data_IF_920327715925
#
_entry.id   IF_920327715925
#
_cell.length_a   1.000
_cell.length_b   1.000
_cell.length_c   1.000
_cell.angle_alpha   90.00
_cell.angle_beta   90.00
_cell.angle_gamma   90.00
#
_symmetry.space_group_name_H-M   'P 1'
#
loop_
_entity.id
_entity.type
_entity.pdbx_description
1 polymer ?
#
# COMPACT_ATOMS: atom_id res chain seq x y z
N UNK A 1 -6.93 30.61 5.60
CA UNK A 1 -6.32 29.48 6.51
C UNK A 1 -6.65 27.89 6.10
N UNK A 2 -5.57 27.15 5.79
CA UNK A 2 -5.90 26.11 5.28
C UNK A 2 -6.40 24.72 6.13
N UNK A 3 -7.42 23.90 5.93
CA UNK A 3 -7.97 23.34 6.67
C UNK A 3 -7.60 21.92 6.73
N UNK A 4 -6.32 20.95 7.23
CA UNK A 4 -5.88 20.32 7.78
C UNK A 4 -6.16 18.82 7.61
N UNK A 5 -6.32 17.52 7.40
CA UNK A 5 -6.65 16.55 7.96
C UNK A 5 -5.37 15.59 8.23
N UNK A 6 -5.23 15.51 9.30
CA UNK A 6 -3.75 14.59 9.66
C UNK A 6 -4.18 12.92 10.04
N UNK A 7 -3.75 11.85 9.15
CA UNK A 7 -3.74 10.77 9.42
C UNK A 7 -1.98 10.28 9.67
N UNK A 8 -1.99 9.75 10.43
CA UNK A 8 -0.94 8.84 10.84
C UNK A 8 -0.84 7.92 12.39
N UNK A 9 -0.87 7.11 11.97
CA UNK A 9 -0.92 5.74 13.43
C UNK A 9 0.12 6.22 14.76
N UNK A 10 1.18 6.53 14.95
CA UNK A 10 2.44 7.04 15.52
C UNK A 10 1.55 8.28 16.39
N UNK A 11 0.92 8.16 17.49
CA UNK A 11 0.18 8.86 18.42
C UNK A 11 0.75 9.99 18.52
N UNK A 12 2.37 9.85 18.71
CA UNK A 12 3.10 10.73 19.25
C UNK A 12 3.77 11.92 17.73
N UNK A 13 4.07 11.34 17.07
CA UNK A 13 4.23 12.03 15.75
C UNK A 13 3.09 12.78 15.59
N UNK A 14 1.95 12.01 15.09
CA UNK A 14 0.56 12.68 14.55
C UNK A 14 0.20 13.88 15.63
N UNK A 15 0.72 13.92 16.95
CA UNK A 15 0.69 14.80 17.73
C UNK A 15 1.37 15.93 17.73
N UNK A 16 2.76 15.67 16.93
CA UNK A 16 3.29 16.71 17.09
C UNK A 16 3.39 17.71 15.90
N UNK A 17 3.07 16.64 14.76
CA UNK A 17 2.70 17.68 13.60
C UNK A 17 1.20 18.50 13.92
N UNK A 18 0.43 18.18 14.56
CA UNK A 18 -0.63 19.03 14.68
C UNK A 18 -0.35 20.12 15.35
N UNK A 19 0.79 19.89 16.86
CA UNK A 19 0.80 21.44 17.33
C UNK A 19 1.73 22.19 16.78
N UNK A 20 2.42 21.45 15.49
CA UNK A 20 3.27 22.71 14.71
C UNK A 20 2.39 23.03 13.61
N UNK A 21 1.66 22.33 12.85
CA UNK A 21 0.28 23.28 12.00
C UNK A 21 -0.16 23.87 12.36
N UNK A 22 -0.69 23.58 14.08
CA UNK A 22 -1.80 24.71 14.44
C UNK A 22 -1.08 26.02 15.22
N UNK A 23 0.50 25.79 15.37
CA UNK A 23 1.68 27.14 15.43
C UNK A 23 1.51 27.31 14.51
N UNK A 24 1.15 27.44 12.65
CA UNK A 24 1.23 28.45 11.82
C UNK A 24 0.21 29.17 11.12
N UNK A 25 -0.04 30.21 11.16
CA UNK A 25 -1.18 31.18 10.87
C UNK A 25 -2.04 30.55 9.67
N UNK A 26 -1.19 30.26 8.54
CA UNK A 26 -2.07 29.47 7.64
C UNK A 26 -2.84 28.04 7.52
N UNK A 27 -2.35 27.85 8.78
CA UNK A 27 -3.33 26.44 8.79
C UNK A 27 -4.06 26.06 10.12
N UNK A 28 -5.27 25.20 10.18
CA UNK A 28 -5.94 24.72 10.96
C UNK A 28 -5.90 23.56 10.47
N UNK A 29 -5.75 22.39 11.80
CA UNK A 29 -5.79 21.06 12.14
C UNK A 29 -7.61 20.78 12.32
N UNK A 30 -8.27 20.53 11.23
CA UNK A 30 -9.79 20.14 11.53
C UNK A 30 -9.81 18.76 11.78
N UNK A 31 -9.20 18.00 11.91
CA UNK A 31 -9.63 16.36 11.97
C UNK A 31 -7.95 15.57 11.89
N UNK A 32 -7.64 14.79 13.34
CA UNK A 32 -6.83 13.52 13.59
C UNK A 32 -7.35 12.44 13.44
N UNK A 33 -6.38 11.32 12.32
CA UNK A 33 -7.25 9.94 12.42
C UNK A 33 -5.72 8.91 12.50
N UNK A 34 -5.82 8.31 13.11
CA UNK A 34 -4.55 6.96 13.64
C UNK A 34 -4.75 5.82 12.79
N UNK A 35 -6.09 5.55 11.72
CA UNK A 35 -6.17 4.50 11.10
C UNK A 35 -7.12 5.30 9.73
N UNK A 36 -7.19 3.89 8.74
CA UNK A 36 -8.21 4.81 7.86
C UNK A 36 -9.67 4.93 8.15
N UNK A 37 -10.24 3.99 8.86
CA UNK A 37 -11.59 3.53 9.15
C UNK A 37 -11.91 4.78 10.29
N UNK A 38 -10.98 5.62 10.54
CA UNK A 38 -11.03 6.81 11.89
C UNK A 38 -11.05 7.74 11.05
N UNK A 39 -10.17 8.06 10.10
CA UNK A 39 -10.06 9.07 8.68
C UNK A 39 -11.42 9.30 8.13
N UNK A 40 -11.53 8.54 7.43
CA UNK A 40 -13.08 8.17 6.74
C UNK A 40 -14.03 8.78 7.59
N UNK A 41 -14.80 8.35 8.92
CA UNK A 41 -15.63 8.61 9.73
C UNK A 41 -15.33 10.23 10.36
N UNK A 42 -13.98 10.28 10.37
CA UNK A 42 -13.50 12.34 10.98
C UNK A 42 -13.64 13.07 9.83
N UNK A 43 -13.42 12.51 8.68
CA UNK A 43 -13.54 14.00 7.31
C UNK A 43 -15.10 13.78 7.07
N UNK A 44 -15.78 13.37 7.32
CA UNK A 44 -17.10 13.37 7.09
C UNK A 44 -17.73 14.84 7.69
N UNK A 45 -17.93 16.22 6.85
CA UNK A 45 -18.71 17.15 7.66
C UNK A 45 -17.34 18.49 8.20
N UNK A 46 -15.89 17.84 7.93
CA UNK A 46 -15.18 18.66 8.39
C UNK A 46 -14.79 19.44 7.37
N UNK A 47 -14.73 19.14 5.99
CA UNK A 47 -14.39 19.88 5.01
C UNK A 47 -12.95 20.30 5.11
N UNK A 48 -12.16 19.61 5.00
CA UNK A 48 -10.31 19.32 4.69
C UNK A 48 -10.31 19.80 3.45
N UNK A 49 -9.09 20.57 3.30
CA UNK A 49 -8.70 21.24 2.12
C UNK A 49 -7.50 19.86 1.32
N UNK A 50 -6.50 19.94 2.68
CA UNK A 50 -5.42 19.50 2.60
C UNK A 50 -5.06 18.12 3.48
N UNK A 51 -5.04 16.80 3.17
CA UNK A 51 -4.23 15.79 3.98
C UNK A 51 -3.05 15.88 4.17
N UNK A 52 -2.53 15.38 5.43
CA UNK A 52 -0.71 14.76 5.09
C UNK A 52 -1.84 13.42 5.82
N UNK A 53 -0.73 12.56 5.26
CA UNK A 53 -1.57 11.19 5.39
C UNK A 53 -0.09 10.42 5.34
N UNK A 54 -0.26 9.72 6.09
CA UNK A 54 0.95 8.23 5.99
C UNK A 54 0.15 7.25 5.30
N UNK A 55 1.77 6.87 4.44
CA UNK A 55 1.07 6.29 3.06
C UNK A 55 0.77 4.12 4.55
N UNK A 56 0.79 4.35 5.29
CA UNK A 56 1.06 3.08 5.75
C UNK A 56 0.01 3.28 6.92
N UNK A 57 -1.26 2.35 7.11
CA UNK A 57 -1.90 2.14 8.46
C UNK A 57 -2.41 0.82 8.53
N UNK A 58 -2.92 0.61 10.44
CA UNK A 58 -2.91 -0.47 10.99
C UNK A 58 -3.87 -1.00 10.00
N UNK A 59 -4.86 -0.45 9.46
CA UNK A 59 -6.27 -0.94 8.80
C UNK A 59 -5.75 -0.73 7.07
N UNK A 60 -5.02 -0.72 6.37
CA UNK A 60 -4.88 -0.51 5.11
C UNK A 60 -3.89 0.36 4.57
N UNK A 61 -3.71 0.95 3.31
CA UNK A 61 -3.30 1.87 2.87
C UNK A 61 -3.76 3.46 2.93
N UNK A 62 -2.67 4.46 3.07
CA UNK A 62 -3.04 5.66 2.66
C UNK A 62 -3.68 6.36 1.29
N UNK A 63 -3.64 5.55 0.37
CA UNK A 63 -3.92 5.34 -0.90
C UNK A 63 -5.37 5.18 -1.16
N UNK A 64 -5.72 4.34 -0.61
CA UNK A 64 -7.08 4.17 -0.68
C UNK A 64 -7.88 5.56 0.02
N UNK A 65 -7.86 5.95 1.23
CA UNK A 65 -8.18 7.57 1.19
C UNK A 65 -8.34 8.47 0.65
N UNK A 66 -6.84 8.32 -0.17
CA UNK A 66 -6.78 9.52 -1.06
C UNK A 66 -7.72 9.13 -2.35
N UNK A 67 -8.09 8.63 -2.47
CA UNK A 67 -9.16 8.25 -3.55
C UNK A 67 -10.67 8.64 -3.18
N UNK A 68 -11.24 8.24 -2.02
CA UNK A 68 -12.00 8.56 -1.23
C UNK A 68 -12.13 10.14 -0.96
N UNK A 69 -11.30 10.71 -0.83
CA UNK A 69 -11.38 12.14 -0.05
C UNK A 69 -11.45 13.18 -1.60
N UNK A 70 -10.95 12.44 -2.64
CA UNK A 70 -10.70 12.98 -3.91
C UNK A 70 -11.98 12.80 -4.57
N UNK A 71 -12.90 11.82 -4.43
CA UNK A 71 -14.27 11.48 -4.98
C UNK A 71 -15.34 12.19 -4.44
N UNK A 72 -15.11 12.59 -2.74
CA UNK A 72 -15.99 13.27 -1.39
C UNK A 72 -15.75 15.21 -1.92
N UNK A 73 -14.11 15.56 -3.04
CA UNK A 73 -14.36 16.65 -2.96
C UNK A 73 -12.78 16.81 -4.16
N UNK A 74 -13.21 16.96 -5.29
CA UNK A 74 -12.10 16.92 -6.58
C UNK A 74 -11.32 18.04 -6.17
N UNK A 75 -11.10 18.79 -5.41
CA UNK A 75 -9.69 19.89 -5.53
C UNK A 75 -9.47 19.27 -3.83
N UNK A 76 -9.29 18.51 -3.49
CA UNK A 76 -8.98 17.77 -2.17
C UNK A 76 -7.36 17.36 -2.35
N UNK A 77 -5.90 18.16 -2.18
CA UNK A 77 -4.52 17.77 -2.10
C UNK A 77 -4.54 16.73 -0.74
N UNK A 78 -3.35 16.07 -1.39
CA UNK A 78 -2.72 15.12 -0.18
C UNK A 78 -1.57 14.91 -0.45
N UNK A 79 -0.99 15.16 0.29
CA UNK A 79 0.74 14.99 0.87
C UNK A 79 0.89 13.84 1.41
N UNK A 80 1.58 13.04 0.82
CA UNK A 80 1.79 11.49 1.43
C UNK A 80 3.74 11.90 2.52
N UNK A 81 2.92 11.44 3.54
CA UNK A 81 4.42 10.92 4.38
C UNK A 81 4.42 9.71 4.44
N UNK A 82 5.90 9.26 4.36
CA UNK A 82 6.30 7.75 4.07
C UNK A 82 7.76 7.71 4.68
N UNK A 83 7.94 6.63 5.53
CA UNK A 83 9.59 5.76 5.93
C UNK A 83 9.76 5.07 5.16
N UNK A 84 8.93 4.82 3.85
CA UNK A 84 9.63 3.97 2.63
C UNK A 84 10.13 4.85 1.68
N UNK A 85 11.13 4.39 1.28
CA UNK A 85 12.04 4.43 -0.14
C UNK A 85 11.87 3.70 -1.49
N UNK A 86 10.44 2.82 -1.48
CA UNK A 86 10.34 2.63 -2.41
C UNK A 86 9.45 3.30 -3.26
N UNK A 87 10.04 3.40 -4.39
CA UNK A 87 9.02 3.40 -5.82
C UNK A 87 7.77 3.60 -6.16
N UNK A 88 7.84 2.07 -5.81
CA UNK A 88 6.32 1.63 -5.92
C UNK A 88 4.88 1.76 -5.48
N UNK A 89 6.00 2.27 -3.95
CA UNK A 89 4.89 2.49 -3.20
C UNK A 89 4.55 4.15 -3.45
N UNK A 90 5.39 4.77 -3.61
CA UNK A 90 5.39 6.18 -4.57
C UNK A 90 4.72 6.14 -5.53
N UNK A 91 4.50 5.67 -6.34
CA UNK A 91 3.63 5.57 -7.31
C UNK A 91 2.67 4.90 -7.68
N UNK A 92 2.03 4.46 -6.68
CA UNK A 92 0.39 3.85 -6.47
C UNK A 92 0.19 4.96 -5.78
N UNK A 93 0.93 5.91 -4.93
CA UNK A 93 0.50 7.45 -3.77
C UNK A 93 0.00 8.54 -5.29
N UNK A 94 0.49 8.29 -6.39
CA UNK A 94 0.69 9.23 -7.09
C UNK A 94 -0.29 8.84 -8.11
N UNK A 95 -0.39 7.64 -8.82
CA UNK A 95 -1.89 6.86 -9.43
C UNK A 95 -3.04 7.08 -8.47
N UNK A 96 -2.90 7.68 -7.26
CA UNK A 96 -4.17 7.64 -6.26
C UNK A 96 -4.83 9.34 -6.38
N UNK A 97 -3.47 9.89 -6.35
CA UNK A 97 -3.61 11.48 -7.09
C UNK A 97 -3.22 12.28 -5.63
N UNK A 98 -1.88 11.96 -5.23
CA UNK A 98 -1.11 12.32 -4.11
C UNK A 98 -0.53 13.37 -4.69
N UNK A 99 -0.34 14.70 -4.27
CA UNK A 99 0.11 15.83 -4.91
C UNK A 99 1.37 16.28 -4.76
N UNK A 100 2.07 15.36 -3.83
CA UNK A 100 2.99 15.15 -3.16
C UNK A 100 3.81 13.88 -2.54
N UNK A 101 4.93 13.54 -1.83
CA UNK A 101 5.31 12.55 -1.20
C UNK A 101 6.76 13.16 -0.47
N UNK A 102 6.93 13.20 0.96
CA UNK A 102 7.69 13.39 1.60
C UNK A 102 8.02 12.34 2.76
N UNK A 103 9.53 12.25 2.92
CA UNK A 103 9.73 11.04 3.84
C UNK A 103 9.79 11.47 5.22
N UNK A 104 9.60 10.52 6.03
CA UNK A 104 9.09 11.15 7.76
C UNK A 104 10.28 11.55 8.10
N UNK A 105 11.80 11.33 7.58
CA UNK A 105 12.86 11.92 8.37
C UNK A 105 13.36 13.13 7.77
N UNK A 106 12.14 13.58 7.13
CA UNK A 106 12.88 15.13 6.61
C UNK A 106 12.69 15.81 7.74
N UNK A 107 12.97 17.12 7.64
CA UNK A 107 12.73 18.37 8.48
C UNK A 107 11.08 18.88 8.37
N UNK A 108 10.96 19.31 9.99
CA UNK A 108 9.88 20.31 10.08
C UNK A 108 9.51 21.15 8.75
N UNK A 109 10.65 21.96 8.85
CA UNK A 109 10.17 23.12 8.00
C UNK A 109 9.73 22.75 6.33
N UNK A 110 10.61 21.62 5.84
CA UNK A 110 10.43 21.04 4.73
C UNK A 110 8.83 20.29 4.25
N UNK A 111 8.12 19.80 5.58
CA UNK A 111 6.74 19.06 5.53
C UNK A 111 6.15 20.14 5.59
N UNK A 112 6.73 21.44 6.56
CA UNK A 112 5.63 22.84 6.56
C UNK A 112 5.64 23.26 5.14
N UNK A 113 6.86 23.52 4.26
CA UNK A 113 7.08 23.91 2.69
C UNK A 113 6.33 23.37 1.69
N UNK A 114 6.34 22.27 2.02
CA UNK A 114 5.71 21.13 1.05
C UNK A 114 4.30 21.37 1.09
N UNK A 115 3.47 21.61 2.24
CA UNK A 115 2.23 21.67 2.66
C UNK A 115 1.57 22.77 2.27
N UNK A 116 2.83 23.94 2.36
CA UNK A 116 2.36 25.35 1.45
C UNK A 116 2.20 25.67 0.30
N UNK A 117 3.38 24.73 -0.67
CA UNK A 117 2.83 24.56 -1.78
C UNK A 117 2.11 23.73 -2.66
N UNK A 118 1.50 23.14 -1.98
CA UNK A 118 0.25 22.38 -2.16
C UNK A 118 -1.07 23.17 -1.87
N UNK A 119 -1.15 23.68 -0.79
CA UNK A 119 -2.04 24.14 -0.49
C UNK A 119 -2.21 25.41 -0.93
N UNK A 120 -0.98 26.14 -2.26
CA UNK A 120 -1.13 27.04 -3.37
C UNK A 120 -1.30 26.74 -4.58
N UNK A 121 -1.74 25.14 -4.71
CA UNK A 121 -2.02 24.70 -6.01
C UNK A 121 -0.72 24.17 -6.73
N UNK A 122 0.09 23.86 -6.01
CA UNK A 122 1.77 23.59 -6.56
C UNK A 122 1.60 22.30 -6.74
N UNK A 123 2.50 21.31 -7.62
CA UNK A 123 2.57 19.85 -7.58
C UNK A 123 4.58 20.25 -6.83
N UNK A 124 4.51 18.92 -6.26
CA UNK A 124 5.59 18.62 -5.57
C UNK A 124 6.79 18.03 -6.71
N UNK A 125 6.35 17.03 -7.12
CA UNK A 125 6.55 16.51 -8.25
C UNK A 125 7.02 17.11 -9.92
N UNK A 126 7.87 17.20 -10.75
CA UNK A 126 7.93 17.34 -11.99
C UNK A 126 7.21 16.61 -12.58
N UNK A 127 6.96 17.35 -13.80
CA UNK A 127 6.25 16.38 -14.81
C UNK A 127 6.79 15.60 -15.22
N UNK A 128 7.64 15.14 -15.40
CA UNK A 128 8.99 13.86 -15.73
C UNK A 128 9.02 12.91 -14.85
N UNK A 129 8.63 13.31 -13.35
CA UNK A 129 8.58 12.60 -11.85
C UNK A 129 7.41 11.91 -12.43
N UNK A 130 6.29 12.58 -12.67
CA UNK A 130 4.85 12.17 -12.39
C UNK A 130 5.09 11.23 -13.26
N UNK A 131 5.14 11.15 -14.76
CA UNK A 131 5.29 10.04 -16.00
C UNK A 131 5.89 8.93 -15.67
N UNK A 132 7.27 8.94 -14.88
CA UNK A 132 7.88 7.68 -14.68
C UNK A 132 7.56 7.03 -13.49
N UNK A 133 6.07 7.68 -12.93
CA UNK A 133 5.61 6.63 -11.38
C UNK A 133 4.36 6.74 -11.56
N UNK A 134 3.86 7.38 -12.72
CA UNK A 134 2.15 6.64 -13.73
C UNK A 134 2.48 5.33 -14.35
N UNK A 135 3.76 5.29 -14.95
CA UNK A 135 4.14 4.13 -15.74
C UNK A 135 4.59 3.00 -15.26
N UNK A 136 5.50 3.49 -13.76
CA UNK A 136 5.72 2.59 -12.99
C UNK A 136 4.00 1.73 -12.18
N UNK A 137 3.82 2.50 -11.73
CA UNK A 137 2.32 2.37 -11.01
C UNK A 137 1.41 1.34 -12.17
N UNK A 138 1.30 1.83 -13.77
CA UNK A 138 0.90 0.70 -14.39
C UNK A 138 1.35 -0.31 -14.82
N UNK A 139 2.67 -0.45 -14.34
CA UNK A 139 3.07 -2.08 -14.53
C UNK A 139 3.09 -2.89 -13.20
N UNK A 140 3.30 -2.08 -12.39
CA UNK A 140 2.87 -3.03 -11.20
C UNK A 140 1.35 -3.94 -11.10
N UNK A 141 0.97 -2.57 -11.32
CA UNK A 141 -0.65 -3.13 -11.80
C UNK A 141 -1.02 -4.07 -12.43
N UNK A 142 -0.36 -4.21 -13.43
CA UNK A 142 0.03 -5.36 -14.40
C UNK A 142 0.18 -6.45 -13.89
N UNK A 143 1.37 -6.70 -13.40
CA UNK A 143 1.93 -7.53 -12.71
C UNK A 143 0.44 -8.64 -11.50
N UNK A 144 0.17 -7.57 -11.09
CA UNK A 144 -0.32 -8.08 -9.44
C UNK A 144 -1.57 -8.60 -10.41
N UNK A 145 -2.26 -8.17 -11.84
CA UNK A 145 -3.10 -8.54 -12.59
C UNK A 145 -2.90 -9.93 -13.22
N UNK A 146 -2.05 -10.20 -13.41
CA UNK A 146 -1.54 -11.64 -13.99
C UNK A 146 -1.28 -12.24 -12.72
N UNK A 147 -0.46 -11.84 -11.71
CA UNK A 147 -0.34 -13.01 -10.45
C UNK A 147 -2.14 -13.28 -9.78
N UNK A 148 -3.31 -12.23 -9.98
CA UNK A 148 -4.37 -12.72 -9.46
C UNK A 148 -4.82 -13.59 -10.56
N UNK A 149 -4.79 -13.54 -11.61
CA UNK A 149 -5.24 -14.51 -12.94
C UNK A 149 -4.74 -15.82 -12.94
N UNK A 150 -3.40 -15.78 -12.57
CA UNK A 150 -2.71 -17.20 -12.00
C UNK A 150 -3.34 -17.96 -11.03
N UNK A 151 -3.34 -16.97 -9.47
CA UNK A 151 -3.89 -17.39 -8.44
C UNK A 151 -5.20 -18.29 -8.93
N UNK A 152 -5.99 -17.41 -9.48
CA UNK A 152 -7.52 -17.36 -9.89
C UNK A 152 -7.63 -19.40 -10.71
N UNK A 153 -6.63 -19.74 -11.09
CA UNK A 153 -6.59 -21.33 -12.06
C UNK A 153 -5.82 -22.19 -10.60
N UNK A 154 -5.11 -21.59 -9.23
CA UNK A 154 -4.42 -22.93 -8.56
C UNK A 154 -6.43 -23.27 -7.59
N UNK A 155 -6.32 -24.72 -7.90
CA UNK A 155 -6.99 -25.63 -7.28
C UNK A 155 -6.90 -25.95 -5.88
N UNK A 156 -8.14 -25.96 -4.88
CA UNK A 156 -8.41 -26.27 -3.18
C UNK A 156 -7.23 -27.62 -3.19
N UNK A 157 -6.90 -28.25 -4.25
CA UNK A 157 -5.91 -29.32 -3.98
C UNK A 157 -4.38 -28.79 -3.92
N UNK A 158 -4.13 -27.83 -5.01
CA UNK A 158 -2.76 -27.23 -5.22
C UNK A 158 -2.54 -26.89 -3.61
N UNK A 159 -3.38 -26.18 -3.73
CA UNK A 159 -3.51 -24.85 -2.25
C UNK A 159 -3.11 -25.33 -0.77
N UNK A 160 -3.54 -26.69 -0.98
CA UNK A 160 -2.98 -27.79 0.13
C UNK A 160 -1.70 -27.55 0.19
N UNK A 161 -0.91 -28.14 -1.48
CA UNK A 161 -0.46 -29.05 -1.42
C UNK A 161 0.85 -27.08 -1.02
N UNK A 162 0.64 -26.15 -1.58
CA UNK A 162 1.52 -24.98 -1.03
C UNK A 162 1.42 -24.59 0.15
N UNK A 163 0.26 -24.85 0.86
CA UNK A 163 0.33 -24.36 2.45
C UNK A 163 1.35 -25.79 3.28
N UNK A 164 1.07 -26.67 2.82
CA UNK A 164 1.83 -28.00 3.68
C UNK A 164 3.90 -27.71 3.10
N UNK A 165 3.79 -26.69 2.10
CA UNK A 165 5.63 -26.63 1.22
C UNK A 165 5.54 -25.16 2.33
N UNK A 166 4.63 -24.58 2.51
CA UNK A 166 4.99 -23.24 3.43
C UNK A 166 5.11 -23.77 4.86
N UNK A 167 4.48 -25.05 5.41
CA UNK A 167 4.97 -25.38 7.06
C UNK A 167 6.69 -26.34 6.63
N UNK A 168 7.35 -25.84 5.42
CA UNK A 168 8.47 -26.83 5.39
C UNK A 168 8.57 -28.27 5.03
N UNK A 169 7.50 -28.63 4.88
CA UNK A 169 7.20 -30.13 4.61
C UNK A 169 8.35 -30.82 3.15
N UNK A 170 8.90 -31.59 3.20
CA UNK A 170 9.50 -32.35 2.11
C UNK A 170 8.66 -33.10 1.42
N UNK A 171 8.85 -33.58 -0.12
CA UNK A 171 7.90 -34.21 -0.73
C UNK A 171 7.24 -35.33 -0.11
N UNK A 172 8.32 -35.87 0.15
CA UNK A 172 7.73 -37.32 1.46
C UNK A 172 6.73 -36.82 2.29
N UNK A 173 7.12 -35.76 2.77
CA UNK A 173 6.01 -35.78 4.13
C UNK A 173 4.37 -35.04 3.82
N UNK A 174 4.59 -34.14 2.35
CA UNK A 174 3.39 -33.68 2.01
C UNK A 174 2.46 -35.24 1.49
N UNK A 175 3.36 -35.42 1.04
CA UNK A 175 2.72 -37.01 0.34
C UNK A 175 1.85 -37.51 0.93
N UNK A 176 3.07 -37.82 2.37
CA UNK A 176 2.24 -39.00 3.56
C UNK A 176 1.01 -37.84 4.37
N UNK A 177 1.25 -36.26 4.15
CA UNK A 177 0.19 -35.74 5.17
C UNK A 177 -0.92 -35.39 4.39
N UNK A 178 -1.02 -35.43 3.16
CA UNK A 178 -1.80 -35.55 1.92
C UNK A 178 -2.97 -36.29 1.21
N UNK A 179 -2.30 -37.64 2.05
CA UNK A 179 -2.77 -39.14 1.41
C UNK A 179 -2.93 -39.42 0.11
N UNK A 180 -1.29 -38.99 -0.49
CA UNK A 180 -1.12 -39.02 -1.47
C UNK A 180 0.39 -39.93 -2.18
N UNK A 181 0.41 -40.22 -3.38
CA UNK A 181 2.04 -40.64 -3.72
C UNK A 181 2.53 -39.97 -4.05
N UNK A 182 3.92 -40.02 -4.06
CA UNK A 182 5.19 -39.23 -4.23
C UNK A 182 5.18 -38.64 -5.88
N UNK A 183 4.47 -39.40 -6.10
CA UNK A 183 4.68 -39.03 -7.51
C UNK A 183 3.47 -37.89 -8.16
N UNK A 184 2.35 -38.25 -7.24
CA UNK A 184 1.42 -37.87 -7.36
C UNK A 184 1.25 -36.14 -6.99
N UNK A 185 1.93 -36.03 -5.75
CA UNK A 185 2.79 -34.71 -5.10
C UNK A 185 3.37 -33.81 -6.15
N UNK A 186 4.45 -34.71 -6.75
CA UNK A 186 5.33 -33.92 -8.39
C UNK A 186 4.37 -33.44 -9.13
N UNK A 187 3.18 -34.19 -9.72
CA UNK A 187 2.58 -33.48 -10.72
C UNK A 187 1.59 -32.45 -10.20
N UNK A 188 1.38 -32.29 -9.18
CA UNK A 188 0.47 -31.55 -8.67
C UNK A 188 1.36 -30.10 -8.43
N UNK A 189 2.79 -30.34 -7.74
CA UNK A 189 3.79 -28.96 -7.65
C UNK A 189 4.50 -29.04 -9.36
N UNK A 190 4.37 -29.48 -10.62
CA UNK A 190 4.90 -28.99 -11.53
C UNK A 190 3.60 -28.36 -11.88
N UNK A 191 2.02 -28.88 -12.02
CA UNK A 191 1.19 -27.87 -12.30
C UNK A 191 1.25 -26.67 -12.10
N UNK A 192 1.45 -26.46 -10.70
CA UNK A 192 1.64 -25.33 -9.58
C UNK A 192 2.44 -24.28 -10.71
N UNK A 193 4.02 -25.23 -10.56
CA UNK A 193 4.88 -23.98 -11.22
C UNK A 193 4.25 -23.83 -12.79
N UNK A 194 3.38 -24.38 -13.63
CA UNK A 194 3.59 -23.84 -14.62
C UNK A 194 1.89 -22.98 -14.44
N UNK A 195 0.72 -23.13 -13.88
CA UNK A 195 0.07 -22.15 -13.07
C UNK A 195 0.36 -21.07 -12.91
N UNK A 196 1.81 -20.90 -11.61
CA UNK A 196 2.41 -19.66 -11.66
C UNK A 196 3.21 -19.02 -12.47
N UNK A 197 3.18 -20.04 -13.84
CA UNK A 197 4.33 -19.19 -14.38
C UNK A 197 5.99 -19.11 -13.41
N UNK A 198 6.49 -19.82 -12.38
CA UNK A 198 7.44 -20.04 -11.86
C UNK A 198 8.41 -21.40 -12.45
N UNK A 199 9.79 -21.17 -11.89
CA UNK A 199 10.58 -22.38 -12.21
C UNK A 199 11.09 -23.36 -11.41
N UNK A 200 10.62 -22.71 -9.71
CA UNK A 200 11.23 -23.53 -8.52
C UNK A 200 9.85 -23.69 -7.13
N UNK A 201 10.21 -24.44 -6.76
CA UNK A 201 9.28 -24.57 -5.68
C UNK A 201 9.69 -23.39 -4.80
N UNK A 202 10.83 -22.86 -4.18
CA UNK A 202 10.87 -21.44 -3.72
C UNK A 202 10.28 -20.29 -4.26
N UNK A 203 10.46 -20.50 -5.65
CA UNK A 203 10.04 -19.66 -6.53
C UNK A 203 7.92 -19.19 -6.39
N UNK A 204 7.40 -20.50 -6.45
CA UNK A 204 5.98 -20.64 -5.88
C UNK A 204 6.00 -20.14 -4.35
N UNK A 205 7.05 -20.87 -3.28
CA UNK A 205 6.52 -20.00 -1.87
C UNK A 205 6.80 -18.71 -1.66
N UNK A 206 7.42 -18.35 -2.75
CA UNK A 206 7.48 -16.73 -2.16
C UNK A 206 6.40 -16.04 -3.00
N UNK A 207 6.15 -16.42 -4.22
CA UNK A 207 5.12 -15.80 -4.71
C UNK A 207 3.58 -16.26 -4.13
N UNK A 208 3.18 -17.66 -3.30
CA UNK A 208 2.40 -17.56 -2.56
C UNK A 208 1.79 -16.81 -1.39
N UNK A 209 3.06 -16.97 -0.82
CA UNK A 209 3.20 -16.23 0.48
C UNK A 209 3.18 -14.23 0.07
N UNK A 210 3.81 -14.19 -0.94
CA UNK A 210 3.50 -12.46 -1.48
C UNK A 210 2.62 -12.30 -1.78
N UNK A 211 1.19 -13.06 -2.29
CA UNK A 211 -0.25 -12.80 -2.58
C UNK A 211 -1.02 -13.59 -1.71
N UNK A 212 -0.74 -14.24 -0.43
CA UNK A 212 -1.90 -14.23 0.61
C UNK A 212 -2.08 -15.66 -0.08
N UNK A 213 -1.70 -16.99 -0.01
CA UNK A 213 -1.73 -17.62 -1.16
C UNK A 213 -1.70 -18.90 0.22
N UNK A 214 -0.74 -18.31 1.18
CA UNK A 214 -0.75 -19.35 2.14
C UNK A 214 -0.15 -18.24 3.59
N UNK A 215 -0.17 -18.75 4.79
CA UNK A 215 0.15 -18.75 5.45
C UNK A 215 1.81 -18.89 6.46
N UNK A 216 2.22 -18.21 6.44
CA UNK A 216 4.18 -18.68 6.62
C UNK A 216 3.27 -18.65 8.54
N UNK A 217 4.04 -19.59 8.63
CA UNK A 217 4.26 -19.76 10.62
C UNK A 217 5.50 -19.44 10.94
#
# INVERSE_FOLDING_TARGET
>A
MQRILLVEDHASFRQTLAYIFDGEPDFEVVAQAGSLAEARRTAVGVGADLGVIDLTLPDGEGVELIRDLREANGDFAALILTASVDKTEHARAVEAGAAGVVHKSADVDEILDATRRLAAGETLLSQQEIVELLRLAGQVREEEREAQASIGQITPREREVLQTLAEGLSNKEIAARLHMSVDTERTHMMNILNKLGVHSRLQALIFAARYGLVELK
#
